data_IF_846542994885
#
_entry.id   IF_846542994885
#
_cell.length_a   1.000
_cell.length_b   1.000
_cell.length_c   1.000
_cell.angle_alpha   90.00
_cell.angle_beta   90.00
_cell.angle_gamma   90.00
#
_symmetry.space_group_name_H-M   'P 1'
#
loop_
_entity.id
_entity.type
_entity.pdbx_description
1 polymer ?
#
# COMPACT_ATOMS: atom_id res chain seq x y z
N UNK A 1 25.14 2.47 26.99
CA UNK A 1 24.05 2.70 26.50
C UNK A 1 23.32 2.72 28.21
N UNK A 2 23.00 3.66 28.57
CA UNK A 2 22.58 3.22 30.00
C UNK A 2 20.45 4.00 29.75
N UNK A 3 19.54 3.99 31.22
CA UNK A 3 18.11 3.98 30.34
C UNK A 3 18.11 5.51 30.41
N UNK A 4 18.87 6.47 30.90
CA UNK A 4 19.27 7.95 30.67
C UNK A 4 19.37 8.15 29.24
N UNK A 5 20.39 7.75 28.55
CA UNK A 5 21.00 7.60 27.20
C UNK A 5 19.53 7.30 26.16
N UNK A 6 18.72 6.29 26.57
CA UNK A 6 17.95 5.64 25.68
C UNK A 6 16.65 7.13 25.70
N UNK A 7 16.43 7.62 26.88
CA UNK A 7 14.90 8.41 27.05
C UNK A 7 15.69 9.69 26.14
N UNK A 8 16.94 10.01 26.48
CA UNK A 8 17.31 11.51 25.60
C UNK A 8 17.56 11.27 24.45
N UNK A 9 17.87 10.02 23.72
CA UNK A 9 17.87 9.72 22.28
C UNK A 9 16.37 9.60 21.56
N UNK A 10 15.47 9.03 22.43
CA UNK A 10 14.13 8.80 22.11
C UNK A 10 13.45 10.66 22.21
N UNK A 11 13.75 10.99 23.29
CA UNK A 11 13.44 12.73 23.22
C UNK A 11 13.99 13.61 21.54
N UNK A 12 15.45 13.13 21.87
CA UNK A 12 15.26 13.40 19.95
C UNK A 12 15.14 13.55 19.15
N UNK A 13 14.73 12.38 19.04
CA UNK A 13 13.87 11.85 17.73
C UNK A 13 12.73 12.38 17.80
N UNK A 14 11.79 12.58 18.64
CA UNK A 14 10.50 12.87 19.05
C UNK A 14 10.64 14.71 18.76
N UNK A 15 11.48 15.24 18.72
CA UNK A 15 11.86 16.54 18.54
C UNK A 15 12.03 16.90 17.00
N UNK A 16 12.76 16.19 16.34
CA UNK A 16 13.70 15.90 15.21
C UNK A 16 12.80 15.44 14.13
N UNK A 17 11.77 14.49 14.52
CA UNK A 17 10.97 13.57 13.66
C UNK A 17 11.70 12.99 12.43
N UNK A 18 12.67 12.45 12.28
CA UNK A 18 13.23 11.79 11.09
C UNK A 18 12.18 11.10 9.89
N UNK A 19 11.52 10.35 10.78
CA UNK A 19 10.41 9.74 10.34
C UNK A 19 8.72 10.53 8.76
N UNK A 20 9.51 11.64 9.12
CA UNK A 20 8.63 12.91 8.33
C UNK A 20 9.11 13.05 6.98
N UNK A 21 10.38 12.54 6.51
CA UNK A 21 11.37 12.54 5.38
C UNK A 21 11.40 11.25 5.09
N UNK A 22 10.62 10.85 3.49
CA UNK A 22 10.73 9.85 2.51
C UNK A 22 12.01 8.85 3.25
N UNK A 23 11.49 7.37 3.39
CA UNK A 23 12.58 6.42 3.71
C UNK A 23 13.30 6.38 3.34
N UNK A 24 14.75 6.38 3.23
CA UNK A 24 16.18 6.13 2.01
C UNK A 24 15.99 7.59 1.73
N UNK A 25 15.49 8.73 1.96
CA UNK A 25 16.02 10.02 1.58
C UNK A 25 17.14 11.02 2.13
N UNK A 26 18.41 11.44 1.57
CA UNK A 26 19.31 12.16 2.04
C UNK A 26 18.69 13.10 3.04
N UNK A 27 17.55 14.10 2.91
CA UNK A 27 16.48 14.96 4.47
C UNK A 27 16.70 13.65 5.35
N UNK A 28 16.00 12.83 5.19
CA UNK A 28 16.34 12.00 6.30
C UNK A 28 17.43 11.46 6.97
N UNK A 29 18.05 11.29 6.34
CA UNK A 29 20.04 10.84 6.46
C UNK A 29 20.26 12.25 7.42
N UNK A 30 20.25 13.30 7.31
CA UNK A 30 21.07 14.91 6.91
C UNK A 30 20.22 14.98 9.10
N UNK A 31 18.20 14.50 9.33
CA UNK A 31 18.17 15.11 10.35
C UNK A 31 18.87 13.79 11.04
N UNK A 32 19.36 12.25 11.05
CA UNK A 32 19.44 11.69 11.62
C UNK A 32 21.17 11.83 12.16
N UNK A 33 21.80 12.42 11.27
CA UNK A 33 23.20 13.25 11.66
C UNK A 33 23.14 14.41 12.62
N UNK A 34 21.91 15.27 12.07
CA UNK A 34 21.72 16.33 13.28
C UNK A 34 21.67 15.60 14.66
N UNK A 35 20.37 14.86 14.68
CA UNK A 35 20.04 13.91 16.51
C UNK A 35 21.78 13.44 16.70
N UNK A 36 22.59 13.51 15.77
CA UNK A 36 24.01 12.33 16.53
C UNK A 36 24.91 13.92 17.24
N UNK A 37 24.95 14.45 16.06
CA UNK A 37 25.95 16.13 16.16
C UNK A 37 24.93 16.39 17.65
N UNK A 38 23.97 16.50 17.60
CA UNK A 38 22.97 17.27 19.21
C UNK A 38 23.33 16.51 20.48
N UNK A 39 23.05 15.04 20.31
CA UNK A 39 23.85 14.59 21.33
C UNK A 39 25.26 14.25 21.78
N UNK A 40 26.26 14.46 20.71
CA UNK A 40 27.62 14.48 21.17
C UNK A 40 27.90 16.06 21.70
N UNK A 41 27.45 16.94 21.59
CA UNK A 41 27.06 18.05 21.86
C UNK A 41 27.22 18.31 23.42
N UNK A 42 26.49 17.35 24.08
CA UNK A 42 25.90 17.29 25.78
C UNK A 42 26.99 16.98 26.58
N UNK A 43 27.29 17.99 27.88
CA UNK A 43 28.08 17.22 28.18
C UNK A 43 27.44 16.02 29.74
N UNK A 44 26.23 15.99 29.70
CA UNK A 44 25.90 14.89 30.43
C UNK A 44 24.62 14.29 29.78
N UNK A 45 24.01 13.19 29.89
CA UNK A 45 25.27 12.17 29.61
C UNK A 45 25.91 12.64 28.44
N UNK A 46 27.17 11.69 28.73
CA UNK A 46 28.67 12.54 27.78
C UNK A 46 27.74 11.03 25.94
N UNK A 47 28.13 11.86 25.08
CA UNK A 47 27.44 10.81 23.90
C UNK A 47 28.53 10.91 23.37
N UNK A 48 29.31 9.58 22.78
CA UNK A 48 29.83 9.24 21.41
C UNK A 48 29.60 8.20 19.88
N UNK A 49 28.86 9.16 19.83
CA UNK A 49 27.50 8.52 18.62
C UNK A 49 27.76 9.09 17.35
N UNK A 50 27.67 7.92 16.58
CA UNK A 50 27.46 8.38 14.84
C UNK A 50 26.04 8.00 14.98
N UNK A 51 25.69 8.71 13.17
CA UNK A 51 24.60 9.04 12.71
C UNK A 51 23.84 7.08 12.91
N UNK A 52 24.79 6.54 12.62
CA UNK A 52 24.40 4.29 12.44
C UNK A 52 24.31 4.10 13.94
N UNK A 53 25.03 4.45 14.61
CA UNK A 53 24.78 4.15 16.01
C UNK A 53 23.47 4.27 16.74
N UNK A 54 23.17 5.49 16.57
CA UNK A 54 21.89 6.28 16.90
C UNK A 54 20.31 5.13 16.48
N UNK A 55 20.66 5.18 15.08
CA UNK A 55 19.53 4.62 14.10
C UNK A 55 19.69 2.78 14.46
N UNK A 56 21.09 2.52 14.57
CA UNK A 56 20.68 0.82 15.11
C UNK A 56 20.32 0.91 16.73
N UNK A 57 20.41 1.61 17.81
CA UNK A 57 20.29 1.78 18.86
C UNK A 57 18.92 1.81 18.40
N UNK A 58 18.16 3.25 18.28
CA UNK A 58 16.36 3.26 17.79
C UNK A 58 16.34 2.16 17.45
N UNK A 59 16.38 1.13 16.56
CA UNK A 59 15.83 0.33 15.35
C UNK A 59 15.77 -1.19 16.92
N UNK A 60 16.93 -1.32 18.01
CA UNK A 60 16.85 -2.61 18.79
C UNK A 60 15.98 -2.15 19.60
N UNK A 61 15.89 -0.70 20.43
CA UNK A 61 14.83 -0.63 21.17
C UNK A 61 13.37 -1.10 21.07
N UNK A 62 13.09 -0.74 19.61
CA UNK A 62 11.67 0.14 19.10
C UNK A 62 11.21 -1.86 18.95
N UNK A 63 12.32 -2.72 18.24
CA UNK A 63 11.89 -3.79 18.05
C UNK A 63 11.76 -4.38 19.39
N UNK A 64 12.81 -4.67 20.41
CA UNK A 64 12.40 -5.47 22.02
C UNK A 64 11.21 -4.89 22.48
N UNK A 65 10.45 -3.14 22.22
CA UNK A 65 9.43 -2.77 22.78
C UNK A 65 8.03 -3.18 21.69
N UNK A 66 7.99 -3.12 20.51
CA UNK A 66 7.38 -3.92 20.51
C UNK A 66 6.98 -5.26 20.57
N UNK A 67 7.67 -6.08 20.39
CA UNK A 67 7.88 -7.67 20.62
C UNK A 67 6.93 -7.66 22.39
N UNK A 68 7.55 -6.64 23.37
CA UNK A 68 7.40 -7.04 24.52
C UNK A 68 6.00 -6.40 24.90
N UNK A 69 5.71 -5.70 23.89
CA UNK A 69 4.05 -4.97 23.77
C UNK A 69 3.22 -6.23 23.27
N UNK A 70 3.64 -6.96 22.13
CA UNK A 70 2.84 -8.05 21.94
C UNK A 70 2.80 -9.65 22.57
N UNK A 71 3.94 -9.62 23.37
CA UNK A 71 3.78 -10.58 23.68
C UNK A 71 2.72 -10.42 25.54
N UNK A 72 2.75 -9.46 26.18
CA UNK A 72 1.73 -8.62 26.98
C UNK A 72 -0.10 -8.83 26.80
N UNK A 73 0.10 -8.22 25.24
CA UNK A 73 -0.89 -8.48 24.54
C UNK A 73 -1.99 -9.93 24.85
N UNK A 74 -0.76 -10.63 24.66
CA UNK A 74 -1.31 -11.90 24.28
C UNK A 74 -1.47 -12.89 25.89
N UNK A 75 -0.56 -12.34 26.84
CA UNK A 75 -0.71 -13.30 27.74
C UNK A 75 -1.45 -12.47 28.89
N UNK A 76 -1.47 -11.35 29.39
CA UNK A 76 -2.07 -11.11 30.42
C UNK A 76 -3.66 -9.94 29.94
N UNK A 77 -3.84 -9.41 28.95
CA UNK A 77 -4.87 -9.08 28.42
C UNK A 77 -5.28 -7.80 29.30
N UNK A 78 -4.17 -7.49 30.26
CA UNK A 78 -4.08 -5.75 31.26
C UNK A 78 -3.44 -5.46 30.86
N UNK A 79 -3.24 -3.82 30.43
CA UNK A 79 -2.45 -2.99 30.66
C UNK A 79 -1.18 -2.24 31.95
N UNK A 80 0.05 -2.64 31.07
CA UNK A 80 1.06 -2.63 32.62
C UNK A 80 1.89 -1.48 32.00
N UNK A 81 2.15 -0.49 33.72
CA UNK A 81 2.72 0.41 33.30
C UNK A 81 4.31 1.00 32.72
N UNK A 82 4.03 1.62 31.72
CA UNK A 82 5.23 1.85 31.23
C UNK A 82 6.16 2.70 31.32
N UNK A 83 7.49 2.56 31.35
CA UNK A 83 8.35 3.39 32.01
C UNK A 83 8.43 4.30 30.88
N UNK A 84 9.02 5.62 31.39
CA UNK A 84 9.36 6.81 30.29
C UNK A 84 9.59 6.68 28.83
N UNK A 85 10.85 5.88 28.90
CA UNK A 85 11.21 5.62 27.84
C UNK A 85 10.56 4.57 27.01
N UNK A 86 9.67 3.49 27.38
CA UNK A 86 8.53 3.49 26.82
C UNK A 86 7.69 3.71 26.24
N UNK A 87 6.76 4.62 26.96
CA UNK A 87 5.88 6.02 26.41
C UNK A 87 6.68 6.77 25.52
N UNK A 88 8.07 7.42 25.04
CA UNK A 88 8.55 7.74 24.43
C UNK A 88 8.31 6.56 23.06
N UNK A 89 9.08 5.61 23.35
CA UNK A 89 9.30 4.85 22.27
C UNK A 89 7.74 4.37 21.35
N UNK A 90 6.76 4.23 22.74
CA UNK A 90 5.45 4.30 21.73
C UNK A 90 4.74 5.23 21.14
N UNK A 91 4.59 6.24 21.46
CA UNK A 91 4.76 7.71 20.75
C UNK A 91 5.40 7.39 19.17
N UNK A 92 7.03 7.22 19.49
CA UNK A 92 7.32 7.39 18.03
C UNK A 92 7.12 6.24 16.98
N UNK A 93 6.84 5.02 17.34
CA UNK A 93 6.60 3.96 16.61
C UNK A 93 5.11 4.44 15.97
N UNK A 94 4.36 4.78 16.95
CA UNK A 94 2.70 5.23 16.20
C UNK A 94 3.07 6.35 15.45
N UNK A 95 4.29 7.27 15.58
CA UNK A 95 4.43 8.51 14.33
C UNK A 95 4.54 8.22 13.38
N UNK A 96 5.77 6.69 13.24
CA UNK A 96 6.50 6.58 12.14
C UNK A 96 5.14 5.60 11.74
N UNK A 97 4.46 4.70 12.05
CA UNK A 97 3.29 4.11 11.55
C UNK A 97 2.35 4.86 10.33
N UNK A 98 1.70 6.19 11.29
CA UNK A 98 0.91 7.02 10.58
C UNK A 98 1.49 7.96 9.38
N UNK A 99 2.97 7.96 9.03
CA UNK A 99 3.62 8.79 8.38
C UNK A 99 3.70 7.40 7.31
N UNK A 100 4.37 6.32 7.57
CA UNK A 100 4.40 5.13 6.39
C UNK A 100 2.74 4.70 6.17
N UNK A 101 1.86 4.56 6.64
CA UNK A 101 0.40 4.14 5.79
C UNK A 101 -0.48 5.75 5.14
N UNK A 102 0.23 6.80 5.67
CA UNK A 102 -0.11 7.94 4.89
C UNK A 102 0.59 8.29 3.60
N UNK A 103 1.98 7.66 3.76
CA UNK A 103 2.65 7.96 2.36
C UNK A 103 2.11 6.75 1.45
N UNK A 104 1.94 5.27 1.67
CA UNK A 104 1.44 4.42 1.21
C UNK A 104 0.13 4.37 0.64
N UNK A 105 -0.40 5.21 1.08
CA UNK A 105 -2.19 5.81 0.58
C UNK A 105 -2.19 6.43 -0.63
N UNK A 106 -0.70 7.58 -0.21
CA UNK A 106 -0.44 8.76 -2.14
C UNK A 106 0.03 7.81 -2.81
N UNK A 107 0.85 7.08 -2.40
CA UNK A 107 1.65 6.22 -3.67
C UNK A 107 0.49 5.05 -4.39
N UNK A 108 -0.98 4.36 -3.65
CA UNK A 108 -1.17 3.76 -4.27
C UNK A 108 -2.54 4.75 -4.96
N UNK A 109 -2.36 6.03 -4.41
CA UNK A 109 -4.12 7.03 -5.03
C UNK A 109 -3.22 7.33 -6.21
N UNK A 110 -1.74 7.67 -6.52
CA UNK A 110 -1.01 8.20 -7.87
C UNK A 110 -1.33 6.59 -9.09
N UNK A 111 -1.04 5.32 -8.40
CA UNK A 111 -1.06 4.34 -8.86
C UNK A 111 -2.39 3.90 -9.46
N UNK A 112 -3.31 4.09 -8.74
CA UNK A 112 -4.73 4.07 -9.29
C UNK A 112 -4.97 5.21 -10.33
N UNK A 113 -4.78 6.24 -10.03
CA UNK A 113 -5.05 7.61 -10.90
C UNK A 113 -4.54 7.09 -12.46
N UNK A 114 -3.35 6.54 -12.41
CA UNK A 114 -2.67 6.18 -13.43
C UNK A 114 -2.57 5.19 -14.55
N UNK A 115 -3.27 4.50 -13.62
CA UNK A 115 -4.55 3.05 -13.95
C UNK A 115 -5.78 3.78 -14.55
N UNK A 116 -5.82 5.06 -13.92
CA UNK A 116 -7.90 5.35 -14.56
C UNK A 116 -7.20 5.85 -16.04
N UNK A 117 -6.40 6.88 -15.64
CA UNK A 117 -6.06 7.78 -17.42
C UNK A 117 -5.95 6.72 -18.28
N UNK A 118 -4.94 5.16 -18.34
CA UNK A 118 -4.72 4.63 -19.35
C UNK A 118 -5.29 3.82 -20.07
N UNK A 119 -6.93 3.75 -18.76
CA UNK A 119 -7.83 2.67 -19.44
C UNK A 119 -8.82 4.01 -20.07
N UNK A 120 -8.78 5.60 -19.83
CA UNK A 120 -10.08 6.29 -20.23
C UNK A 120 -9.02 6.66 -21.43
N UNK A 121 -7.81 6.39 -21.83
CA UNK A 121 -6.92 6.87 -22.98
C UNK A 121 -7.42 5.84 -23.96
N UNK A 122 -7.76 4.48 -23.37
CA UNK A 122 -8.00 3.41 -24.48
C UNK A 122 -9.07 3.41 -25.51
N UNK A 123 -10.13 4.18 -25.32
CA UNK A 123 -11.10 4.51 -26.52
C UNK A 123 -10.90 5.79 -27.43
N UNK A 124 -9.50 6.33 -26.92
CA UNK A 124 -9.28 7.25 -27.90
C UNK A 124 -8.82 7.02 -29.24
N UNK A 125 -7.84 5.72 -29.22
CA UNK A 125 -7.31 4.81 -30.21
C UNK A 125 -8.42 4.23 -31.15
N UNK A 126 -9.81 3.96 -31.01
CA UNK A 126 -10.31 3.28 -31.63
C UNK A 126 -11.10 4.12 -32.72
N UNK A 127 -10.83 5.50 -32.97
CA UNK A 127 -11.33 6.36 -34.16
C UNK A 127 -10.29 6.63 -35.18
N UNK A 128 -9.21 5.98 -34.35
CA UNK A 128 -8.03 6.20 -36.00
C UNK A 128 -7.87 5.22 -36.89
N UNK A 129 -9.32 4.40 -37.42
CA UNK A 129 -9.50 3.32 -38.90
C UNK A 129 -10.26 3.26 -38.94
N UNK A 130 -11.13 4.40 -39.75
CA UNK A 130 -12.21 4.85 -40.72
C UNK A 130 -11.97 5.84 -41.15
N UNK A 131 -11.21 5.89 -42.28
CA UNK A 131 -10.78 6.97 -43.48
C UNK A 131 -9.71 7.30 -43.46
N UNK A 132 -9.17 6.82 -44.75
CA UNK A 132 -9.32 7.19 -45.79
C UNK A 132 -9.20 5.65 -47.11
N UNK A 133 -10.05 5.51 -47.75
CA UNK A 133 -9.35 4.51 -49.22
C UNK A 133 -8.77 6.10 -50.27
N UNK A 134 -8.26 5.31 -51.02
CA UNK A 134 -7.32 6.34 -51.94
C UNK A 134 -6.06 7.04 -52.16
N UNK A 135 -4.90 6.46 -52.72
CA UNK A 135 -3.77 6.62 -53.28
C UNK A 135 -3.04 7.52 -52.39
N UNK A 136 -2.02 6.38 -51.76
CA UNK A 136 -0.19 6.66 -52.24
C UNK A 136 0.26 4.87 -52.74
N UNK A 137 0.47 4.18 -53.63
CA UNK A 137 1.56 3.41 -53.86
C UNK A 137 2.50 3.63 -53.48
N UNK A 138 3.63 3.00 -52.79
CA UNK A 138 5.02 3.34 -52.69
C UNK A 138 5.37 3.64 -51.86
N UNK A 139 5.19 2.94 -50.10
CA UNK A 139 6.31 3.61 -48.96
C UNK A 139 5.91 2.50 -47.92
N UNK A 140 4.61 1.03 -47.96
CA UNK A 140 4.36 0.23 -46.74
C UNK A 140 4.78 -1.12 -47.06
N UNK A 141 6.00 -1.46 -47.10
CA UNK A 141 7.09 -2.32 -46.68
C UNK A 141 7.55 -2.34 -45.55
N UNK A 142 7.43 -1.82 -44.52
CA UNK A 142 7.53 -2.13 -43.19
C UNK A 142 7.23 -3.55 -42.74
N UNK A 143 7.69 -4.23 -42.14
CA UNK A 143 7.22 -5.79 -41.93
C UNK A 143 5.63 -5.65 -41.08
N UNK A 144 4.62 -6.15 -42.09
CA UNK A 144 3.61 -6.73 -40.90
C UNK A 144 3.69 -7.92 -40.14
N UNK A 145 4.06 -7.73 -38.72
CA UNK A 145 3.93 -8.51 -38.32
C UNK A 145 3.05 -9.47 -37.90
N UNK A 146 3.21 -10.51 -37.55
CA UNK A 146 2.18 -11.81 -37.73
C UNK A 146 0.92 -11.48 -37.01
N UNK A 147 -0.42 -11.27 -37.76
CA UNK A 147 -0.98 -10.84 -36.72
C UNK A 147 -2.16 -11.45 -36.09
N UNK A 148 -1.81 -11.73 -34.61
CA UNK A 148 -2.74 -12.51 -33.64
C UNK A 148 -4.13 -12.15 -33.93
N UNK A 149 -4.99 -12.77 -34.72
CA UNK A 149 -6.03 -12.04 -35.27
C UNK A 149 -6.96 -13.47 -34.56
N UNK A 150 -6.13 -14.68 -34.94
CA UNK A 150 -6.74 -15.81 -34.01
C UNK A 150 -6.80 -16.04 -32.77
N UNK A 151 -5.96 -15.39 -32.11
CA UNK A 151 -5.92 -15.41 -30.63
C UNK A 151 -6.72 -14.09 -30.19
N UNK A 152 -6.77 -12.86 -30.76
CA UNK A 152 -7.84 -12.24 -30.65
C UNK A 152 -9.26 -12.38 -30.91
N UNK A 153 -9.27 -13.34 -31.81
CA UNK A 153 -10.82 -14.03 -32.14
C UNK A 153 -11.07 -15.06 -30.77
N UNK A 154 -10.55 -15.54 -30.59
CA UNK A 154 -10.70 -16.98 -29.32
C UNK A 154 -10.86 -16.10 -27.91
N UNK A 155 -10.32 -14.58 -27.56
CA UNK A 155 -10.46 -14.22 -26.47
C UNK A 155 -11.70 -13.09 -26.78
N UNK A 156 -12.39 -12.93 -27.54
CA UNK A 156 -13.36 -12.63 -27.73
C UNK A 156 -14.60 -13.57 -27.70
N UNK A 157 -14.45 -14.47 -28.22
CA UNK A 157 -15.49 -15.34 -28.03
C UNK A 157 -15.67 -16.23 -26.69
N UNK A 158 -14.24 -16.53 -26.25
CA UNK A 158 -14.44 -16.83 -24.77
C UNK A 158 -15.39 -15.52 -23.34
N UNK A 159 -14.95 -14.16 -23.93
CA UNK A 159 -15.68 -13.46 -22.97
C UNK A 159 -17.09 -13.56 -23.60
N UNK A 160 -17.57 -13.38 -24.51
CA UNK A 160 -19.08 -13.66 -24.83
C UNK A 160 -19.43 -14.84 -24.38
N UNK A 161 -19.11 -15.89 -24.86
CA UNK A 161 -19.13 -17.40 -23.54
C UNK A 161 -19.58 -16.98 -22.10
N UNK A 162 -18.61 -15.85 -21.66
CA UNK A 162 -18.51 -16.37 -19.97
C UNK A 162 -19.36 -15.05 -19.36
N UNK A 163 -20.08 -14.24 -20.30
CA UNK A 163 -21.12 -13.23 -20.22
C UNK A 163 -21.96 -14.26 -20.66
N UNK A 164 -22.48 -14.99 -21.45
CA UNK A 164 -23.79 -15.92 -21.59
C UNK A 164 -23.88 -16.30 -20.36
N UNK A 165 -23.13 -17.19 -20.09
CA UNK A 165 -23.01 -18.07 -18.96
C UNK A 165 -23.37 -17.53 -17.60
N UNK A 166 -22.84 -16.13 -17.12
CA UNK A 166 -23.07 -15.80 -15.79
C UNK A 166 -24.63 -15.07 -16.16
N UNK A 167 -25.32 -14.75 -17.22
CA UNK A 167 -26.80 -14.12 -17.57
C UNK A 167 -27.24 -15.08 -17.08
N UNK A 168 -27.19 -16.36 -17.92
CA UNK A 168 -28.17 -17.83 -17.46
C UNK A 168 -28.06 -18.11 -16.14
N UNK A 169 -26.86 -18.30 -15.58
CA UNK A 169 -26.88 -18.32 -13.78
C UNK A 169 -27.49 -17.23 -13.54
N UNK A 170 -27.41 -16.07 -13.36
CA UNK A 170 -28.39 -15.06 -12.96
C UNK A 170 -29.74 -15.22 -13.18
N UNK A 171 -30.19 -15.55 -13.99
CA UNK A 171 -31.76 -15.91 -14.61
C UNK A 171 -31.69 -17.30 -14.06
N UNK A 172 -31.36 -18.69 -13.96
CA UNK A 172 -31.75 -19.64 -13.14
C UNK A 172 -31.49 -19.50 -11.39
N UNK A 173 -30.90 -18.48 -10.74
CA UNK A 173 -31.02 -17.72 -9.68
C UNK A 173 -32.14 -17.04 -8.91
N UNK A 174 -32.51 -16.52 -10.50
CA UNK A 174 -33.78 -15.84 -9.98
C UNK A 174 -34.71 -16.72 -10.17
N UNK A 175 -35.27 -17.83 -10.98
CA UNK A 175 -36.11 -18.82 -11.05
C UNK A 175 -36.34 -19.80 -9.99
N UNK A 176 -35.37 -19.60 -9.15
CA UNK A 176 -35.16 -20.26 -7.73
C UNK A 176 -36.35 -20.25 -6.38
N UNK A 177 -36.51 -18.75 -5.91
CA UNK A 177 -37.67 -18.18 -5.13
C UNK A 177 -39.13 -18.41 -6.26
N UNK A 178 -39.03 -17.83 -7.54
CA UNK A 178 -40.53 -18.01 -8.49
C UNK A 178 -40.86 -19.37 -8.23
N UNK A 179 -40.10 -20.20 -7.91
CA UNK A 179 -40.71 -21.97 -8.10
C UNK A 179 -40.94 -22.45 -6.75
N UNK A 180 -40.23 -21.76 -5.80
CA UNK A 180 -40.76 -21.74 -4.67
C UNK A 180 -41.85 -21.00 -3.55
N UNK A 181 -42.03 -19.65 -4.25
CA UNK A 181 -43.43 -18.83 -3.87
C UNK A 181 -44.07 -19.30 -5.27
N UNK A 182 -44.12 -20.17 -6.27
CA UNK A 182 -45.58 -20.91 -7.02
C UNK A 182 -46.24 -22.03 -5.99
N UNK A 183 -44.82 -23.01 -5.52
CA UNK A 183 -45.34 -24.06 -4.32
C UNK A 183 -45.94 -23.64 -3.09
N UNK A 184 -45.32 -22.66 -2.92
CA UNK A 184 -46.07 -22.06 -1.42
C UNK A 184 -47.29 -21.52 -1.28
N UNK A 185 -47.87 -21.18 -2.91
CA UNK A 185 -49.11 -20.43 -3.15
C UNK A 185 -49.79 -21.64 -3.03
N UNK A 186 -49.21 -22.88 -4.13
CA UNK A 186 -50.07 -23.83 -4.47
C UNK A 186 -50.69 -24.93 -2.99
N UNK A 187 -50.02 -24.75 -1.95
CA UNK A 187 -49.92 -25.61 -1.19
C UNK A 187 -50.94 -24.94 0.23
N UNK A 188 -50.86 -23.02 -0.42
CA UNK A 188 -52.10 -22.50 0.62
C UNK A 188 -53.33 -22.94 0.05
N UNK A 189 -53.38 -23.36 -1.30
CA UNK A 189 -54.61 -22.90 -1.63
C UNK A 189 -55.07 -24.79 -1.94
N UNK A 190 -54.72 -25.66 -1.18
CA UNK A 190 -55.44 -27.13 -0.53
C UNK A 190 -55.26 -26.74 0.83
#
# INVERSE_FOLDING_TARGET
WTEQHNNIICQKILVLEPFKAKKGSIARGQIWDKIANNLNSLQRPQFRVTKRSVRERYTLSSDKFIAKMRDKKKASGIDADLSDVEKALEEIVEKETVVEETAQNDENAKAAEMRYRALKNLGGTQKRQRKDEVENETAARAKRRRSGSDTMAYLREKNDLMQKWKMEEMQLRKQRPEAESKKEEQSKKQ
#
